data_IF_727011414562
#
_entry.id   IF_727011414562
#
_cell.length_a   1.000
_cell.length_b   1.000
_cell.length_c   1.000
_cell.angle_alpha   90.00
_cell.angle_beta   90.00
_cell.angle_gamma   90.00
#
_symmetry.space_group_name_H-M   'P 1'
#
loop_
_entity.id
_entity.type
_entity.pdbx_description
1 polymer ?
#
# COMPACT_ATOMS: atom_id res chain seq x y z
N UNK A 1 31.55 -3.33 15.02
CA UNK A 1 32.39 -2.85 14.85
C UNK A 1 32.54 -2.64 12.94
N UNK A 2 31.83 -3.49 12.19
CA UNK A 2 32.26 -3.81 10.67
C UNK A 2 31.53 -2.76 10.58
N UNK A 3 30.45 -1.75 10.73
CA UNK A 3 30.09 -0.35 9.99
C UNK A 3 30.85 0.52 10.52
N UNK A 4 31.66 0.95 11.01
CA UNK A 4 32.55 1.86 11.41
C UNK A 4 33.43 2.00 10.63
N UNK A 5 33.97 0.38 9.95
CA UNK A 5 35.34 0.59 9.42
C UNK A 5 35.05 0.22 7.44
N UNK A 6 33.66 0.80 7.12
CA UNK A 6 32.89 0.04 5.96
C UNK A 6 31.85 2.14 5.80
N UNK A 7 32.42 2.64 5.71
CA UNK A 7 31.71 3.99 4.95
C UNK A 7 30.83 3.95 4.47
N UNK A 8 30.94 3.07 3.09
CA UNK A 8 29.25 3.26 2.51
C UNK A 8 28.23 2.20 3.08
N UNK A 9 28.68 1.33 4.02
CA UNK A 9 27.84 0.41 4.80
C UNK A 9 27.35 1.19 6.10
N UNK A 10 27.94 1.76 6.02
CA UNK A 10 27.15 3.17 7.29
C UNK A 10 26.08 4.12 6.56
N UNK A 11 26.78 4.23 5.06
CA UNK A 11 25.61 4.96 3.90
C UNK A 11 24.04 4.74 3.72
N UNK A 12 24.86 3.35 3.72
CA UNK A 12 23.09 2.07 3.68
C UNK A 12 22.29 1.95 4.52
N UNK A 13 22.90 1.67 5.58
CA UNK A 13 22.25 1.43 6.75
C UNK A 13 21.28 3.09 7.42
N UNK A 14 22.15 3.80 6.72
CA UNK A 14 21.33 5.32 7.28
C UNK A 14 20.47 5.41 6.31
N UNK A 15 20.19 5.34 4.87
CA UNK A 15 19.39 5.39 4.06
C UNK A 15 18.38 4.10 4.37
N UNK A 16 18.80 2.82 4.58
CA UNK A 16 17.44 2.04 4.93
C UNK A 16 16.57 2.61 6.07
N UNK A 17 17.31 3.37 7.26
CA UNK A 17 16.50 3.12 8.17
C UNK A 17 15.66 4.79 7.73
N UNK A 18 16.40 5.98 7.09
CA UNK A 18 15.48 7.11 7.00
C UNK A 18 13.97 6.55 6.06
N UNK A 19 14.18 5.50 5.12
CA UNK A 19 13.16 5.29 4.27
C UNK A 19 12.12 4.48 4.94
N UNK A 20 12.58 3.67 6.16
CA UNK A 20 11.43 3.14 6.98
C UNK A 20 10.80 4.33 8.13
N UNK A 21 11.67 5.22 8.31
CA UNK A 21 11.06 6.51 9.01
C UNK A 21 10.21 6.99 8.19
N UNK A 22 10.28 7.32 6.86
CA UNK A 22 9.40 7.66 5.83
C UNK A 22 7.67 6.66 5.77
N UNK A 23 8.33 5.88 5.74
CA UNK A 23 7.52 4.85 5.35
C UNK A 23 6.10 4.74 6.76
N UNK A 24 6.49 4.62 7.79
CA UNK A 24 6.19 4.81 9.12
C UNK A 24 5.21 6.12 9.53
N UNK A 25 5.60 7.15 8.91
CA UNK A 25 5.01 8.36 8.80
C UNK A 25 3.79 8.42 7.64
N UNK A 26 4.29 7.45 6.71
CA UNK A 26 2.97 7.75 5.57
C UNK A 26 1.69 6.66 6.36
N UNK A 27 1.97 5.62 6.87
CA UNK A 27 1.34 4.70 7.57
C UNK A 27 0.54 5.51 8.91
N UNK A 28 1.19 6.62 9.53
CA UNK A 28 0.65 6.93 10.21
C UNK A 28 -0.26 8.35 10.03
N UNK A 29 -0.23 8.91 9.26
CA UNK A 29 -1.15 9.41 8.14
C UNK A 29 -2.36 8.71 7.20
N UNK A 30 -2.23 7.30 7.49
CA UNK A 30 -2.93 6.60 6.56
C UNK A 30 -4.15 6.50 8.17
N UNK A 31 -3.82 5.95 9.22
CA UNK A 31 -4.21 5.52 10.58
C UNK A 31 -5.40 7.19 11.22
N UNK A 32 -4.57 8.46 10.73
CA UNK A 32 -5.15 9.75 11.75
C UNK A 32 -6.38 10.30 10.98
N UNK A 33 -5.92 10.05 9.33
CA UNK A 33 -7.18 10.76 8.86
C UNK A 33 -7.55 10.35 7.53
N UNK A 34 -7.72 9.36 7.20
CA UNK A 34 -8.31 8.46 6.13
C UNK A 34 -9.62 7.52 6.17
N UNK A 35 -9.97 7.74 5.36
CA UNK A 35 -11.61 6.65 5.36
C UNK A 35 -10.90 5.28 5.04
N UNK A 36 -11.61 4.17 4.87
CA UNK A 36 -11.51 2.76 4.41
C UNK A 36 -10.69 2.62 3.32
N UNK A 37 -11.81 3.74 2.50
CA UNK A 37 -11.65 3.60 0.61
C UNK A 37 -9.95 3.90 0.58
N UNK A 38 -9.64 4.92 0.71
CA UNK A 38 -8.53 5.93 0.99
C UNK A 38 -7.60 5.01 0.87
N UNK A 39 -7.40 4.42 2.56
CA UNK A 39 -6.52 3.64 3.14
C UNK A 39 -6.17 2.58 2.37
N UNK A 40 -7.05 1.93 1.62
CA UNK A 40 -7.27 0.18 0.87
C UNK A 40 -6.34 0.93 -0.40
N UNK A 41 -7.12 2.57 -1.33
CA UNK A 41 -6.31 2.43 -2.29
C UNK A 41 -4.77 3.21 -2.20
N UNK A 42 -4.40 3.90 -0.84
CA UNK A 42 -3.09 3.98 -0.64
C UNK A 42 -1.94 2.66 -0.31
N UNK A 43 -2.69 1.88 -0.34
CA UNK A 43 -2.06 0.36 0.59
C UNK A 43 -2.04 -0.16 -0.57
N UNK A 44 -2.63 -0.40 -1.91
CA UNK A 44 -2.64 -0.70 -3.12
C UNK A 44 -1.99 -0.12 -3.60
N UNK A 45 -1.61 0.72 -4.67
CA UNK A 45 -0.82 2.40 -4.93
C UNK A 45 0.66 1.94 -4.07
N UNK A 46 0.74 1.38 -3.15
CA UNK A 46 2.16 1.57 -2.41
C UNK A 46 2.54 0.29 -3.01
N UNK A 47 1.78 -1.04 -2.39
CA UNK A 47 2.31 -1.93 -2.81
C UNK A 47 2.47 -2.36 -4.61
N UNK A 48 1.91 -1.86 -5.45
CA UNK A 48 1.91 -1.90 -7.40
C UNK A 48 3.22 -0.88 -7.13
N UNK A 49 3.66 0.11 -6.34
CA UNK A 49 4.84 0.77 -6.90
C UNK A 49 6.23 0.34 -6.36
N UNK A 50 5.93 -0.62 -4.97
CA UNK A 50 7.20 -1.68 -4.86
C UNK A 50 7.44 -2.41 -5.51
N UNK A 51 6.49 -3.29 -6.01
CA UNK A 51 6.66 -4.43 -6.60
C UNK A 51 6.89 -4.14 -8.34
N UNK A 52 6.59 -2.97 -9.00
CA UNK A 52 7.29 -1.98 -10.12
C UNK A 52 8.50 -1.71 -9.77
N UNK A 53 9.20 -1.20 -8.64
CA UNK A 53 10.58 -0.97 -8.47
C UNK A 53 11.30 -2.15 -8.37
N UNK A 54 10.70 -3.43 -8.39
CA UNK A 54 11.51 -5.09 -8.79
C UNK A 54 11.17 -5.53 -9.96
N UNK A 55 10.63 -5.00 -10.71
CA UNK A 55 10.42 -5.55 -12.36
C UNK A 55 9.38 -6.15 -12.45
N UNK A 56 8.26 -5.72 -11.48
CA UNK A 56 6.63 -6.89 -11.96
C UNK A 56 6.19 -5.71 -12.69
N UNK A 57 4.57 -6.08 -12.95
CA UNK A 57 3.69 -5.34 -13.76
C UNK A 57 3.33 -3.94 -13.08
N UNK A 58 3.28 -3.06 -13.17
CA UNK A 58 2.37 -1.96 -11.93
C UNK A 58 0.82 -1.89 -12.16
N UNK A 59 0.12 -2.81 -12.43
CA UNK A 59 -1.33 -3.14 -12.83
C UNK A 59 -1.78 -4.35 -12.79
N UNK A 60 -0.84 -5.53 -12.55
CA UNK A 60 -0.96 -6.84 -12.07
C UNK A 60 -0.36 -7.21 -10.26
N UNK A 61 -1.07 -7.60 -9.90
CA UNK A 61 -0.46 -8.05 -8.64
C UNK A 61 -0.75 -9.03 -8.05
N UNK A 62 -0.32 -9.83 -7.28
CA UNK A 62 -0.44 -11.31 -6.38
C UNK A 62 -0.86 -10.67 -5.10
N UNK A 63 -2.00 -10.62 -4.41
CA UNK A 63 -2.17 -10.57 -2.78
C UNK A 63 -1.62 -11.76 -2.10
N UNK A 64 -0.99 -12.43 -2.07
CA UNK A 64 -0.24 -12.48 -0.91
C UNK A 64 -1.22 -12.86 0.50
N UNK A 65 -1.76 -11.44 0.56
CA UNK A 65 -1.85 -11.38 2.11
C UNK A 65 -3.55 -12.12 2.42
N UNK A 66 -4.06 -12.29 3.51
CA UNK A 66 -5.31 -12.62 3.60
C UNK A 66 -6.39 -11.03 3.85
N UNK A 67 -7.43 -11.07 3.88
CA UNK A 67 -8.28 -9.46 3.96
C UNK A 67 -8.23 -9.65 5.49
N UNK A 68 -8.02 -9.95 6.53
CA UNK A 68 -7.63 -10.11 8.27
C UNK A 68 -6.25 -9.49 8.46
N UNK A 69 -5.18 -9.99 7.63
CA UNK A 69 -4.18 -9.35 7.60
C UNK A 69 -3.82 -7.79 7.46
N UNK A 70 -5.04 -7.82 6.00
CA UNK A 70 -4.75 -6.21 5.44
C UNK A 70 -5.50 -5.55 6.64
N UNK A 71 -6.61 -6.10 7.32
CA UNK A 71 -7.52 -5.58 8.35
C UNK A 71 -6.71 -4.81 9.26
N UNK A 72 -5.47 -5.62 9.98
CA UNK A 72 -5.25 -5.92 10.86
C UNK A 72 -3.92 -4.51 10.39
N UNK A 73 -3.21 -4.96 9.62
CA UNK A 73 -2.14 -3.23 8.66
C UNK A 73 -2.96 -2.04 8.66
N UNK A 74 -4.40 -1.83 8.03
CA UNK A 74 -4.57 -0.93 7.85
C UNK A 74 -5.65 -0.30 9.08
N UNK A 75 -5.81 -1.01 10.56
CA UNK A 75 -6.62 -0.67 11.52
C UNK A 75 -7.98 -0.71 10.96
N UNK A 76 -8.69 -2.00 10.03
CA UNK A 76 -9.60 -2.09 9.72
C UNK A 76 -10.09 -3.50 10.05
N UNK A 77 -11.66 -3.32 10.29
CA UNK A 77 -12.11 -4.83 10.26
C UNK A 77 -12.14 -5.27 8.81
N UNK A 78 -12.02 -6.76 9.23
CA UNK A 78 -12.42 -7.79 8.02
C UNK A 78 -13.21 -7.22 6.70
N UNK A 79 -14.72 -7.12 7.40
CA UNK A 79 -15.96 -6.68 7.05
C UNK A 79 -15.75 -5.88 6.22
N UNK A 80 -15.14 -4.65 6.88
CA UNK A 80 -15.35 -3.30 6.03
C UNK A 80 -13.69 -3.40 4.98
N UNK A 81 -12.97 -4.19 4.93
CA UNK A 81 -11.84 -4.65 3.75
C UNK A 81 -12.55 -5.20 2.62
N UNK A 82 -13.53 -6.06 3.11
CA UNK A 82 -14.17 -7.32 1.90
C UNK A 82 -14.76 -6.30 1.11
N UNK A 83 -15.78 -5.24 2.10
CA UNK A 83 -16.62 -4.23 1.42
C UNK A 83 -15.89 -3.46 0.74
N UNK A 84 -15.14 -2.86 1.26
CA UNK A 84 -14.19 -1.92 0.31
C UNK A 84 -13.51 -2.31 -0.74
N UNK A 85 -12.83 -3.81 -1.04
CA UNK A 85 -12.64 -4.70 -2.13
C UNK A 85 -13.65 -4.79 -2.86
N UNK A 86 -15.12 -5.03 -2.64
CA UNK A 86 -16.03 -5.35 -3.13
C UNK A 86 -17.05 -3.68 -4.13
N UNK A 87 -16.62 -3.10 -3.56
CA UNK A 87 -16.88 -1.47 -4.24
C UNK A 87 -16.35 -1.14 -5.23
N UNK A 88 -14.91 -1.36 -4.79
CA UNK A 88 -14.05 -0.78 -5.84
C UNK A 88 -13.89 -2.27 -7.09
N UNK A 89 -14.41 -3.10 -6.89
CA UNK A 89 -14.59 -4.23 -8.06
C UNK A 89 -15.91 -3.79 -9.01
N UNK A 90 -17.08 -3.20 -8.38
CA UNK A 90 -18.78 -3.07 -9.01
C UNK A 90 -18.32 -1.83 -9.41
N UNK A 91 -17.45 -0.74 -8.88
CA UNK A 91 -17.11 0.20 -9.68
C UNK A 91 -16.11 0.48 -10.83
N UNK A 92 -15.51 -0.82 -10.92
CA UNK A 92 -14.92 -1.02 -12.13
C UNK A 92 -13.30 -0.65 -12.09
N UNK A 93 -12.89 -0.16 -11.09
CA UNK A 93 -11.74 0.35 -10.77
C UNK A 93 -10.82 -1.17 -10.34
N UNK A 94 -10.98 -1.92 -9.96
CA UNK A 94 -10.36 -2.92 -9.63
C UNK A 94 -10.92 -4.42 -10.26
N UNK A 95 -10.07 -5.29 -10.44
CA UNK A 95 -10.80 -6.76 -10.43
C UNK A 95 -9.75 -8.01 -9.94
N UNK A 96 -10.17 -8.78 -9.60
CA UNK A 96 -10.16 -9.49 -8.95
C UNK A 96 -10.73 -10.72 -8.96
N UNK A 97 -9.10 -12.02 -9.20
CA UNK A 97 -9.41 -13.63 -9.48
C UNK A 97 -9.09 -14.23 -8.37
N UNK A 98 -9.40 -14.48 -7.70
CA UNK A 98 -8.61 -15.45 -6.20
C UNK A 98 -7.88 -14.40 -5.81
N UNK A 99 -6.19 -14.49 -5.60
CA UNK A 99 -5.31 -13.81 -5.46
C UNK A 99 -4.66 -12.95 -6.14
N UNK A 100 -5.06 -12.75 -7.83
CA UNK A 100 -4.49 -12.46 -8.61
C UNK A 100 -5.89 -11.00 -8.71
N UNK A 101 -4.49 -9.46 -8.47
CA UNK A 101 -5.63 -8.65 -8.70
C UNK A 101 -5.17 -7.64 -9.63
N UNK A 102 -5.90 -6.86 -10.55
CA UNK A 102 -5.34 -6.04 -11.30
C UNK A 102 -6.41 -4.53 -11.16
N UNK A 103 -5.61 -3.95 -11.37
CA UNK A 103 -5.94 -2.42 -11.17
C UNK A 103 -6.29 -1.80 -13.01
N UNK A 104 -7.45 -1.93 -13.01
CA UNK A 104 -8.33 -0.94 -14.52
C UNK A 104 -8.19 0.40 -14.35
N UNK A 105 -7.98 1.18 -12.71
CA UNK A 105 -8.35 2.56 -13.19
C UNK A 105 -7.33 3.22 -12.02
N UNK A 106 -5.91 3.33 -12.24
CA UNK A 106 -5.08 3.64 -11.49
C UNK A 106 -5.17 5.29 -10.70
N UNK A 107 -5.63 5.94 -11.71
CA UNK A 107 -5.69 6.83 -11.83
C UNK A 107 -6.93 7.76 -10.31
N UNK A 108 -8.31 6.71 -10.88
CA UNK A 108 -9.47 6.89 -9.71
C UNK A 108 -8.83 6.65 -7.90
N UNK A 109 -7.68 5.48 -8.07
CA UNK A 109 -7.12 5.31 -6.97
C UNK A 109 -6.21 6.29 -5.91
N UNK A 110 -5.65 7.23 -6.75
CA UNK A 110 -5.09 8.53 -6.64
C UNK A 110 -5.62 9.67 -6.66
N UNK A 111 -7.02 9.66 -6.87
CA UNK A 111 -7.70 10.77 -6.79
C UNK A 111 -8.16 9.93 -4.99
N UNK A 112 -8.75 9.19 -4.95
CA UNK A 112 -9.31 8.63 -3.96
C UNK A 112 -8.13 8.76 -2.63
N UNK A 113 -6.75 8.79 -2.61
CA UNK A 113 -6.09 9.05 -1.84
C UNK A 113 -5.29 10.77 -1.69
N UNK A 114 -5.74 11.51 -2.71
CA UNK A 114 -5.53 13.03 -2.74
C UNK A 114 -6.80 13.59 -2.26
N UNK A 115 -7.54 12.81 -2.22
CA UNK A 115 -8.81 13.58 -1.40
C UNK A 115 -8.68 14.53 -0.67
N UNK A 116 -8.88 15.67 -0.35
CA UNK A 116 -8.72 16.42 1.29
C UNK A 116 -9.54 15.88 1.96
N UNK A 117 -9.39 14.83 3.53
CA UNK A 117 -9.89 14.85 4.78
C UNK A 117 -11.15 15.72 4.92
N UNK A 118 -12.25 15.11 4.48
CA UNK A 118 -13.63 16.24 5.36
C UNK A 118 -13.66 16.07 6.27
#
# INVERSE_FOLDING_TARGET
ELSREVNALQHHVHKIMSREIVREHGVMMMLGSMRAEERLAAFLLNLTTRLHARGFSRSELVLRMTREEIGSYLGLKIETVSRTFSKLVDDGVLEVKQKNLRILKPETLKELVNAPAC
#
